data_IF_351625910824
#
_entry.id   IF_351625910824
#
_cell.length_a   1.000
_cell.length_b   1.000
_cell.length_c   1.000
_cell.angle_alpha   90.00
_cell.angle_beta   90.00
_cell.angle_gamma   90.00
#
_symmetry.space_group_name_H-M   'P 1'
#
loop_
_entity.id
_entity.type
_entity.pdbx_description
1 polymer ?
#
# COMPACT_ATOMS: atom_id res chain seq x y z
N UNK A 1 21.85 -14.33 -7.47
CA UNK A 1 20.86 -12.88 -7.81
C UNK A 1 20.63 -12.42 -6.12
N UNK A 2 20.84 -11.19 -5.53
CA UNK A 2 20.63 -10.47 -4.64
C UNK A 2 19.26 -10.09 -4.19
N UNK A 3 18.29 -10.48 -3.73
CA UNK A 3 16.78 -10.12 -3.30
C UNK A 3 16.51 -9.09 -1.96
N UNK A 4 16.57 -7.72 -1.99
CA UNK A 4 16.18 -6.74 -1.43
C UNK A 4 15.11 -6.59 -1.79
N UNK A 5 14.43 -5.74 -0.27
CA UNK A 5 13.40 -4.60 0.11
C UNK A 5 13.62 -3.73 0.24
N UNK A 6 13.21 -2.77 -0.83
CA UNK A 6 13.91 -1.05 -0.89
C UNK A 6 12.93 -0.71 0.34
N UNK A 7 12.29 0.47 0.60
CA UNK A 7 12.06 1.51 1.36
C UNK A 7 12.14 3.01 0.97
N UNK A 8 11.23 3.89 0.74
CA UNK A 8 11.55 5.29 1.01
C UNK A 8 12.39 5.88 1.72
N UNK A 9 13.52 6.33 1.40
CA UNK A 9 14.22 7.30 2.29
C UNK A 9 13.37 8.08 3.74
N UNK A 10 12.62 8.51 2.85
CA UNK A 10 11.59 9.67 3.67
C UNK A 10 10.32 9.11 4.46
N UNK A 11 10.50 7.72 4.99
CA UNK A 11 10.51 7.33 6.03
C UNK A 11 11.05 7.12 7.13
N UNK A 12 12.07 7.44 6.75
CA UNK A 12 13.37 7.15 8.10
C UNK A 12 13.41 8.08 9.27
N UNK A 13 12.42 9.37 8.19
CA UNK A 13 12.32 10.71 8.94
C UNK A 13 10.96 11.49 9.89
N UNK A 14 9.79 9.88 9.73
CA UNK A 14 8.80 10.15 9.94
C UNK A 14 8.55 9.27 11.43
N UNK A 15 8.06 10.85 12.32
CA UNK A 15 7.66 10.38 14.08
C UNK A 15 6.95 8.88 13.60
N UNK A 16 7.33 8.17 15.14
CA UNK A 16 6.44 7.01 15.49
C UNK A 16 6.63 5.96 14.26
N UNK A 17 7.54 5.89 13.24
CA UNK A 17 7.77 5.00 12.14
C UNK A 17 8.34 3.46 12.88
N UNK A 18 8.69 2.94 12.94
CA UNK A 18 9.73 1.61 13.26
C UNK A 18 10.23 0.89 12.21
N UNK A 19 11.51 0.50 12.77
CA UNK A 19 12.01 -0.18 11.32
C UNK A 19 11.16 -1.45 10.40
N UNK A 20 10.91 -2.13 11.40
CA UNK A 20 10.06 -3.33 11.10
C UNK A 20 8.15 -2.54 9.58
N UNK A 21 8.27 -1.41 10.15
CA UNK A 21 7.03 -0.51 9.35
C UNK A 21 7.61 -0.22 7.48
N UNK A 22 8.79 -0.33 8.04
CA UNK A 22 9.99 0.09 6.70
C UNK A 22 9.40 -1.25 6.07
N UNK A 23 10.68 -2.05 6.60
CA UNK A 23 10.70 -3.40 5.80
C UNK A 23 9.39 -3.88 5.60
N UNK A 24 8.42 -4.03 6.32
CA UNK A 24 6.62 -4.40 5.57
C UNK A 24 6.68 -3.75 4.87
N UNK A 25 6.34 -2.36 4.22
CA UNK A 25 5.91 -1.39 3.60
C UNK A 25 6.64 -1.99 1.83
N UNK A 26 8.42 -1.88 2.12
CA UNK A 26 8.85 -2.10 1.23
C UNK A 26 8.44 -3.82 0.21
N UNK A 27 8.34 -4.61 1.62
CA UNK A 27 7.62 -6.16 1.39
C UNK A 27 6.01 -5.53 0.69
N UNK A 28 5.46 -5.03 1.08
CA UNK A 28 4.08 -4.81 0.53
C UNK A 28 3.72 -4.00 -0.85
N UNK A 29 4.86 -3.02 -1.51
CA UNK A 29 4.99 -2.93 -2.20
C UNK A 29 5.68 -3.42 -3.28
N UNK A 30 6.64 -4.82 -3.12
CA UNK A 30 7.29 -5.58 -3.72
C UNK A 30 5.75 -6.45 -4.30
N UNK A 31 5.30 -6.85 -3.45
CA UNK A 31 4.13 -7.76 -3.75
C UNK A 31 2.83 -6.94 -4.58
N UNK A 32 2.85 -5.77 -4.02
CA UNK A 32 1.69 -5.11 -5.14
C UNK A 32 2.15 -4.98 -6.76
N UNK A 33 3.54 -5.15 -6.90
CA UNK A 33 3.88 -5.27 -8.19
C UNK A 33 3.19 -6.10 -9.18
N UNK A 34 2.72 -7.32 -8.79
CA UNK A 34 1.91 -8.24 -9.63
C UNK A 34 0.76 -8.24 -9.62
N UNK A 35 -0.10 -7.04 -9.13
CA UNK A 35 -1.38 -7.15 -9.10
C UNK A 35 -1.83 -5.58 -8.97
N UNK A 36 -1.27 -4.99 -8.43
CA UNK A 36 -1.49 -3.62 -7.92
C UNK A 36 -1.58 -3.70 -6.34
N UNK A 37 -1.69 -4.61 -5.92
CA UNK A 37 -2.26 -4.42 -4.17
C UNK A 37 -1.49 -5.84 -3.72
N UNK A 38 -0.88 -5.93 -2.62
CA UNK A 38 -0.30 -6.79 -1.59
C UNK A 38 -1.62 -7.88 -1.61
N UNK A 39 -1.89 -9.34 -1.75
CA UNK A 39 -2.77 -10.46 -1.23
C UNK A 39 -1.55 -11.31 -0.78
N UNK A 40 -1.56 -11.22 0.27
CA UNK A 40 -1.16 -12.20 1.22
C UNK A 40 -1.70 -12.17 2.98
N UNK A 41 -1.39 -13.48 3.48
CA UNK A 41 -2.14 -13.55 4.92
C UNK A 41 -1.20 -13.03 5.82
N UNK A 42 -1.75 -12.45 7.18
CA UNK A 42 -0.08 -11.81 8.17
C UNK A 42 0.72 -13.11 8.74
N UNK A 43 0.56 -14.24 8.34
CA UNK A 43 1.22 -15.67 8.83
C UNK A 43 2.43 -15.61 8.09
N UNK A 44 2.07 -15.19 6.30
CA UNK A 44 3.21 -15.70 5.84
C UNK A 44 4.01 -14.42 5.44
N UNK A 45 3.72 -12.93 6.18
CA UNK A 45 4.41 -11.82 6.04
C UNK A 45 5.36 -11.77 7.38
N UNK A 46 4.50 -12.41 8.78
CA UNK A 46 5.13 -12.68 9.58
C UNK A 46 6.70 -13.91 9.39
N UNK A 47 6.56 -14.95 9.16
CA UNK A 47 7.61 -15.97 8.51
C UNK A 47 8.49 -15.37 7.82
N UNK A 48 8.62 -14.37 6.87
CA UNK A 48 9.12 -13.88 5.88
C UNK A 48 10.11 -12.58 6.41
N UNK A 49 9.33 -12.66 7.65
CA UNK A 49 10.07 -11.08 7.87
C UNK A 49 10.78 -11.79 9.55
N UNK A 50 10.67 -13.06 9.37
CA UNK A 50 10.97 -13.51 11.33
C UNK A 50 10.64 -12.76 12.69
N UNK A 51 8.97 -12.13 12.65
CA UNK A 51 8.55 -11.19 13.62
C UNK A 51 7.02 -12.01 14.03
N UNK A 52 6.50 -11.72 15.02
CA UNK A 52 4.98 -12.34 15.25
C UNK A 52 4.21 -11.94 14.05
N UNK A 53 2.89 -12.40 14.13
CA UNK A 53 1.84 -12.08 13.27
C UNK A 53 1.33 -11.04 14.09
N UNK A 54 1.02 -10.98 15.17
CA UNK A 54 0.93 -9.50 16.15
C UNK A 54 1.82 -7.99 16.04
N UNK A 55 2.79 -8.30 15.45
CA UNK A 55 3.75 -7.52 15.02
C UNK A 55 3.41 -6.89 13.59
N UNK A 56 2.88 -7.88 12.75
CA UNK A 56 2.40 -7.63 11.36
C UNK A 56 1.09 -6.46 11.70
N UNK A 57 0.30 -7.17 12.57
CA UNK A 57 -0.94 -6.24 12.71
C UNK A 57 -0.73 -4.99 13.18
N UNK A 58 -0.09 -4.92 14.32
CA UNK A 58 0.41 -4.01 14.86
C UNK A 58 1.30 -2.81 13.78
N UNK A 59 1.94 -3.29 12.96
CA UNK A 59 2.82 -2.39 11.73
C UNK A 59 1.68 -1.93 10.82
N UNK A 60 1.30 -2.70 10.40
CA UNK A 60 0.16 -2.17 9.19
C UNK A 60 -0.84 -1.17 9.91
N UNK A 61 -1.38 -1.54 11.16
CA UNK A 61 -2.15 -0.88 12.09
C UNK A 61 -1.69 0.71 11.78
N UNK A 62 -0.32 0.89 12.29
CA UNK A 62 0.76 1.82 12.03
C UNK A 62 0.47 3.08 10.52
N UNK A 63 0.81 2.13 9.59
CA UNK A 63 1.02 2.01 7.99
C UNK A 63 -0.20 2.52 7.57
N UNK A 64 -1.42 2.14 8.02
CA UNK A 64 -2.92 2.77 7.78
C UNK A 64 -2.82 3.89 8.26
N UNK A 65 -2.31 3.92 10.18
CA UNK A 65 -3.03 5.74 10.48
C UNK A 65 -2.05 6.56 9.94
N UNK A 66 -0.87 6.13 9.42
CA UNK A 66 0.33 7.25 8.82
C UNK A 66 0.30 7.42 7.13
N UNK A 67 -0.98 6.41 6.67
CA UNK A 67 -1.54 7.30 5.31
C UNK A 67 -0.32 6.42 4.41
N UNK A 68 0.37 5.55 5.10
CA UNK A 68 1.29 4.85 3.56
C UNK A 68 0.46 3.44 3.04
N UNK A 69 -0.41 3.05 3.33
CA UNK A 69 -1.28 1.68 3.05
C UNK A 69 -2.92 1.94 3.02
N UNK A 70 -3.41 1.07 2.66
CA UNK A 70 -4.85 1.40 2.58
C UNK A 70 -5.49 -0.09 2.46
N UNK A 71 -5.94 0.00 2.50
CA UNK A 71 -6.30 -1.99 3.48
C UNK A 71 -8.09 -2.06 2.86
N UNK A 72 -8.24 -2.88 2.44
CA UNK A 72 -10.04 -3.00 1.87
C UNK A 72 -9.92 -4.73 1.99
N UNK A 73 -10.88 -5.17 2.54
CA UNK A 73 -11.84 -6.51 2.77
C UNK A 73 -12.67 -6.68 1.91
N UNK A 74 -12.70 -7.86 1.15
CA UNK A 74 -13.88 -8.67 0.68
C UNK A 74 -14.40 -9.54 1.41
N UNK A 75 -15.86 -9.46 1.23
CA UNK A 75 -16.21 -10.37 2.66
C UNK A 75 -17.10 -11.54 1.65
N UNK A 76 -17.42 -12.55 1.65
CA UNK A 76 -18.15 -13.92 1.33
C UNK A 76 -19.23 -14.09 2.45
N UNK A 77 -20.55 -13.61 2.51
CA UNK A 77 -21.19 -13.27 3.41
C UNK A 77 -20.42 -12.47 4.51
N UNK A 78 -20.61 -13.06 6.08
CA UNK A 78 -20.26 -12.41 6.98
C UNK A 78 -18.36 -12.79 7.25
N UNK A 79 -17.79 -13.15 6.33
CA UNK A 79 -16.78 -13.76 6.49
C UNK A 79 -15.57 -12.94 5.82
N UNK A 80 -14.41 -12.49 5.66
CA UNK A 80 -13.40 -11.95 5.24
C UNK A 80 -12.75 -12.82 4.33
N UNK A 81 -13.37 -12.91 2.92
CA UNK A 81 -12.79 -13.69 2.03
C UNK A 81 -11.20 -13.15 1.42
N UNK A 82 -10.66 -12.49 1.07
CA UNK A 82 -9.75 -11.70 0.54
C UNK A 82 -9.52 -10.43 1.62
N UNK A 83 -8.06 -9.69 1.86
CA UNK A 83 -7.75 -8.48 2.24
C UNK A 83 -6.66 -8.20 1.23
N UNK A 84 -6.83 -7.24 0.66
CA UNK A 84 -6.27 -6.21 0.02
C UNK A 84 -5.28 -5.17 0.72
N UNK A 85 -4.17 -5.28 0.27
CA UNK A 85 -3.27 -4.13 0.95
C UNK A 85 -3.02 -2.81 -0.52
N UNK A 86 -2.96 -2.06 -0.47
CA UNK A 86 -2.63 -0.79 -1.74
C UNK A 86 -1.46 -0.33 -1.03
N UNK A 87 -0.27 0.49 -1.14
CA UNK A 87 0.05 1.64 -0.97
C UNK A 87 -0.46 2.56 -1.53
N UNK A 88 -0.79 3.34 -0.47
CA UNK A 88 -1.85 4.65 -0.66
C UNK A 88 -1.16 5.52 -1.52
N UNK A 89 0.12 5.71 -2.17
CA UNK A 89 0.50 6.64 -3.45
C UNK A 89 -0.30 5.80 -4.58
N UNK A 90 -0.06 4.48 -5.00
CA UNK A 90 -1.21 4.18 -5.64
C UNK A 90 -2.57 4.00 -5.60
N UNK A 91 -2.84 4.04 -4.51
CA UNK A 91 -4.51 3.83 -4.58
C UNK A 91 -4.97 4.98 -5.14
N UNK A 92 -4.24 6.24 -4.15
CA UNK A 92 -5.01 7.78 -4.70
C UNK A 92 -4.69 7.98 -6.42
N UNK A 93 -3.51 7.27 -6.86
CA UNK A 93 -3.75 7.33 -8.41
C UNK A 93 -4.66 6.96 -9.03
N UNK A 94 -4.42 5.70 -8.84
CA UNK A 94 -6.17 4.82 -9.67
C UNK A 94 -7.08 5.62 -9.00
N UNK A 95 -7.93 5.98 -7.93
CA UNK A 95 -9.07 6.08 -7.48
C UNK A 95 -8.77 7.89 -8.58
N UNK A 96 -8.38 8.64 -8.19
CA UNK A 96 -8.13 10.03 -9.21
C UNK A 96 -8.12 9.85 -10.66
N UNK A 97 -7.94 8.78 -11.34
CA UNK A 97 -7.86 7.91 -12.47
C UNK A 97 -9.41 7.51 -12.88
N UNK A 98 -10.22 6.62 -11.70
CA UNK A 98 -11.35 6.04 -11.39
C UNK A 98 -12.76 7.00 -11.28
N UNK A 99 -12.30 7.91 -10.80
CA UNK A 99 -13.18 9.42 -9.73
C UNK A 99 -14.65 9.43 -10.89
N UNK A 100 -14.60 8.98 -12.20
CA UNK A 100 -16.00 8.99 -12.29
C UNK A 100 -16.65 7.16 -12.78
N UNK A 101 -16.18 6.39 -12.80
CA UNK A 101 -16.27 4.61 -12.81
C UNK A 101 -16.74 4.55 -11.00
N UNK A 102 -17.81 4.50 -10.74
CA UNK A 102 -18.29 4.10 -9.52
C UNK A 102 -17.90 2.92 -8.80
N UNK A 103 -16.94 2.12 -9.44
CA UNK A 103 -16.22 1.00 -9.39
C UNK A 103 -15.47 1.01 -7.64
N UNK A 104 -15.35 1.99 -6.96
CA UNK A 104 -14.56 2.21 -5.61
C UNK A 104 -15.56 3.57 -4.49
N UNK A 105 -16.55 3.26 -4.41
CA UNK A 105 -17.82 4.13 -4.03
C UNK A 105 -17.64 4.73 -2.73
N UNK A 106 -16.81 3.81 -1.74
CA UNK A 106 -16.32 4.22 -0.06
C UNK A 106 -15.46 5.11 -0.37
N UNK A 107 -14.58 5.57 -1.51
CA UNK A 107 -13.32 6.07 -1.74
C UNK A 107 -12.71 7.52 -2.07
N UNK A 108 -13.90 8.29 -2.24
CA UNK A 108 -14.64 9.34 -1.90
C UNK A 108 -14.39 10.35 -0.82
N UNK A 109 -15.11 9.82 0.30
CA UNK A 109 -15.19 10.54 1.29
C UNK A 109 -13.88 9.95 2.63
N UNK A 110 -12.79 9.03 1.71
CA UNK A 110 -11.50 8.57 2.63
C UNK A 110 -10.34 9.96 2.02
N UNK A 111 -10.24 9.85 1.11
CA UNK A 111 -9.47 11.26 0.09
C UNK A 111 -9.20 11.93 0.20
N UNK A 112 -10.90 12.89 0.80
CA UNK A 112 -11.05 13.97 1.03
C UNK A 112 -10.56 14.66 2.21
N UNK A 113 -10.28 13.68 3.16
CA UNK A 113 -10.08 13.63 4.74
C UNK A 113 -8.34 13.75 4.67
N UNK A 114 -8.05 13.05 3.97
CA UNK A 114 -6.00 13.02 3.51
C UNK A 114 -5.31 14.38 2.69
N UNK A 115 -6.15 14.93 1.76
CA UNK A 115 -5.81 16.19 1.55
C UNK A 115 -5.80 17.24 1.92
N UNK A 116 -6.08 17.16 3.49
CA UNK A 116 -6.37 18.31 4.39
C UNK A 116 -4.66 18.14 5.33
N UNK A 117 -4.35 16.81 4.83
CA UNK A 117 -3.09 16.66 6.55
C UNK A 117 -1.46 16.88 5.55
N UNK A 118 -1.49 17.52 4.23
CA UNK A 118 -0.58 17.62 3.40
C UNK A 118 0.74 18.39 4.34
N UNK A 119 1.48 18.16 4.80
CA UNK A 119 3.04 19.12 5.19
C UNK A 119 3.78 17.98 4.53
N UNK A 120 4.54 18.70 3.52
CA UNK A 120 6.17 18.38 3.16
C UNK A 120 6.54 16.99 2.93
N UNK A 121 6.39 16.56 1.81
CA UNK A 121 7.02 15.42 1.61
C UNK A 121 7.51 15.53 -0.33
N UNK A 122 8.05 16.88 -0.77
CA UNK A 122 8.32 16.70 -1.78
C UNK A 122 10.07 16.68 -1.84
N UNK A 123 10.33 15.50 -2.59
CA UNK A 123 12.10 15.41 -3.85
C UNK A 123 12.25 13.94 -3.67
N UNK A 124 11.45 13.30 -3.61
CA UNK A 124 12.43 11.56 -4.30
C UNK A 124 10.89 10.57 -5.22
N UNK A 125 10.15 11.23 -5.91
CA UNK A 125 9.23 10.94 -6.87
C UNK A 125 9.24 10.12 -7.79
N UNK A 126 10.44 10.21 -8.63
CA UNK A 126 10.60 10.25 -9.96
C UNK A 126 11.00 8.72 -10.34
N UNK A 127 11.46 8.16 -10.14
CA UNK A 127 12.22 6.72 -10.72
C UNK A 127 11.47 5.32 -10.21
N UNK A 128 10.96 4.81 -9.15
CA UNK A 128 10.20 3.68 -8.10
C UNK A 128 9.12 3.73 -9.07
N UNK A 129 8.43 4.58 -8.83
CA UNK A 129 6.75 5.00 -8.71
C UNK A 129 6.31 4.94 -10.41
N UNK A 130 7.04 5.13 -11.09
CA UNK A 130 6.66 5.46 -12.57
C UNK A 130 6.71 3.96 -13.32
N UNK A 131 7.48 2.97 -12.80
CA UNK A 131 7.87 1.48 -13.29
C UNK A 131 6.30 1.02 -12.69
N UNK A 132 5.78 1.07 -11.86
CA UNK A 132 4.67 0.52 -10.82
C UNK A 132 3.09 1.04 -11.41
N UNK A 133 3.24 1.73 -11.91
CA UNK A 133 2.25 2.77 -12.15
C UNK A 133 1.95 2.78 -13.94
N UNK A 134 3.25 2.70 -14.66
CA UNK A 134 3.57 2.33 -16.29
C UNK A 134 3.00 0.93 -16.32
N UNK A 135 3.03 -0.27 -15.66
CA UNK A 135 3.13 -1.54 -15.12
C UNK A 135 1.04 -1.43 -14.70
N UNK A 136 0.79 -1.17 -13.59
CA UNK A 136 -0.25 -0.90 -13.89
C UNK A 136 -1.84 -0.33 -14.84
N UNK A 137 -0.94 0.48 -15.73
CA UNK A 137 -2.12 0.77 -16.73
C UNK A 137 -1.88 0.08 -18.09
N UNK A 138 -0.46 -0.57 -17.95
CA UNK A 138 -0.66 -1.72 -19.21
C UNK A 138 -1.66 -3.13 -19.30
N UNK A 139 -2.12 -3.20 -17.58
CA UNK A 139 -2.92 -4.37 -17.58
C UNK A 139 -4.48 -3.89 -17.78
N UNK A 140 -4.89 -2.29 -18.18
CA UNK A 140 -5.86 -1.73 -18.70
C UNK A 140 -6.11 -1.71 -20.29
N UNK A 141 -4.81 -1.86 -21.09
CA UNK A 141 -5.19 -2.19 -22.10
C UNK A 141 -4.39 -3.20 -22.72
N UNK A 142 -5.18 -4.43 -22.69
CA UNK A 142 -5.04 -5.58 -23.60
C UNK A 142 -6.58 -6.05 -23.97
N UNK A 143 -6.52 -6.68 -25.44
CA UNK A 143 -7.69 -6.44 -26.07
C UNK A 143 -9.22 -7.57 -25.53
#
# INVERSE_FOLDING_TARGET
>A
MVKYVATPTSMLSVKGIKPLDGLLYGRIITLSRVRGYCFTKDELLADELNVSTRSIQRSLVRLEKLNYIIRINKYKGNSVSERHIYPDEVYRTVALKHRKDKKFPDLFNQVSNLEAQKKDIASDKKDYFQNIIDEYFKLGESP
#
